data_IF_282984618201
#
_entry.id   IF_282984618201
#
_cell.length_a   1.000
_cell.length_b   1.000
_cell.length_c   1.000
_cell.angle_alpha   90.00
_cell.angle_beta   90.00
_cell.angle_gamma   90.00
#
_symmetry.space_group_name_H-M   'P 1'
#
loop_
_entity.id
_entity.type
_entity.pdbx_description
1 polymer ?
#
# COMPACT_ATOMS: atom_id res chain seq x y z
N UNK A 1 3.91 8.70 -12.38
CA UNK A 1 3.75 7.58 -13.91
C UNK A 1 3.45 6.38 -12.43
N UNK A 2 4.72 6.61 -11.38
CA UNK A 2 4.93 4.90 -10.48
C UNK A 2 3.68 4.76 -9.57
N UNK A 3 2.84 5.73 -8.70
CA UNK A 3 2.04 5.77 -8.12
C UNK A 3 1.14 5.10 -9.03
N UNK A 4 0.69 6.11 -10.44
CA UNK A 4 -0.68 5.47 -11.54
C UNK A 4 -0.14 3.95 -11.78
N UNK A 5 0.61 3.44 -12.34
CA UNK A 5 1.30 1.89 -12.24
C UNK A 5 0.76 1.06 -11.01
N UNK A 6 0.29 1.59 -9.75
CA UNK A 6 0.28 0.53 -8.54
C UNK A 6 -1.31 0.72 -8.37
N UNK A 7 -1.86 2.09 -9.06
CA UNK A 7 -3.03 2.13 -8.73
C UNK A 7 -4.10 1.32 -9.68
N UNK A 8 -3.50 1.49 -11.04
CA UNK A 8 -3.82 0.44 -12.47
C UNK A 8 -4.14 -0.87 -11.88
N UNK A 9 -2.72 -1.29 -11.37
CA UNK A 9 -2.56 -2.61 -11.02
C UNK A 9 -3.38 -3.12 -9.85
N UNK A 10 -3.79 -2.46 -8.89
CA UNK A 10 -4.68 -2.89 -7.82
C UNK A 10 -5.74 -3.51 -7.94
N UNK A 11 -6.90 -2.74 -8.04
CA UNK A 11 -8.06 -3.19 -8.86
C UNK A 11 -8.44 -4.59 -9.40
N UNK A 12 -6.97 -5.05 -10.62
CA UNK A 12 -7.38 -6.98 -11.45
C UNK A 12 -7.21 -7.37 -10.12
N UNK A 13 -6.40 -7.09 -9.02
CA UNK A 13 -5.95 -8.27 -8.02
C UNK A 13 -7.54 -8.74 -7.31
N UNK A 14 -7.85 -7.39 -6.66
CA UNK A 14 -9.39 -7.28 -6.12
C UNK A 14 -10.71 -7.99 -6.75
N UNK A 15 -10.59 -9.40 -6.21
CA UNK A 15 -11.66 -9.96 -6.92
C UNK A 15 -12.16 -10.86 -5.39
N UNK A 16 -13.16 -11.64 -5.44
CA UNK A 16 -13.43 -12.32 -4.83
C UNK A 16 -12.65 -13.61 -4.47
N UNK A 17 -12.69 -13.96 -3.22
CA UNK A 17 -11.90 -14.51 -2.55
C UNK A 17 -10.33 -14.56 -2.70
N UNK A 18 -9.65 -13.34 -2.93
CA UNK A 18 -8.48 -12.67 -2.63
C UNK A 18 -8.23 -12.55 -1.28
N UNK A 19 -6.88 -12.65 -0.54
CA UNK A 19 -6.43 -12.77 0.44
C UNK A 19 -5.73 -10.87 0.02
N UNK A 20 -6.80 -9.68 0.51
CA UNK A 20 -6.54 -8.87 0.54
C UNK A 20 -4.88 -8.29 0.45
N UNK A 21 -4.10 -8.82 1.75
CA UNK A 21 -3.15 -8.70 2.19
C UNK A 21 -2.04 -8.82 1.55
N UNK A 22 -1.96 -9.98 1.02
CA UNK A 22 -1.20 -10.62 0.08
C UNK A 22 -1.50 -10.29 -1.47
N UNK A 23 -2.37 -10.81 -2.03
CA UNK A 23 -2.57 -10.72 -3.13
C UNK A 23 -3.25 -9.00 -3.90
N UNK A 24 -3.50 -7.99 -2.58
CA UNK A 24 -3.66 -7.11 -3.68
C UNK A 24 -2.64 -6.13 -2.54
N UNK A 25 -2.55 -5.87 -1.33
CA UNK A 25 -1.62 -4.70 -0.69
C UNK A 25 0.00 -5.14 -1.24
N UNK A 26 -0.29 -6.27 -1.10
CA UNK A 26 2.07 -6.60 -0.93
C UNK A 26 2.22 -6.34 -2.75
N UNK A 27 1.24 -6.73 -3.46
CA UNK A 27 1.91 -6.49 -4.83
C UNK A 27 1.31 -5.26 -5.46
N UNK A 28 0.79 -3.99 -4.75
CA UNK A 28 0.93 -2.83 -5.15
C UNK A 28 2.35 -2.18 -4.72
N UNK A 29 2.34 -2.82 -3.37
CA UNK A 29 3.94 -2.41 -2.37
C UNK A 29 5.07 -2.87 -3.55
N UNK A 30 4.66 -3.89 -4.32
CA UNK A 30 6.10 -4.48 -5.15
C UNK A 30 6.05 -3.53 -6.48
N UNK A 31 4.55 -3.11 -6.83
CA UNK A 31 4.65 -2.33 -8.02
C UNK A 31 5.36 -0.76 -7.61
N UNK A 32 5.24 -0.19 -6.44
CA UNK A 32 5.85 1.09 -5.98
C UNK A 32 7.30 0.74 -5.78
N UNK A 33 7.70 -0.31 -5.20
CA UNK A 33 9.36 -0.57 -5.22
C UNK A 33 9.84 -0.25 -6.37
N UNK A 34 9.39 -1.53 -7.32
CA UNK A 34 10.01 -1.69 -9.06
C UNK A 34 10.19 -0.11 -9.21
N UNK A 35 8.97 0.74 -9.13
CA UNK A 35 9.05 2.10 -9.50
C UNK A 35 10.19 3.15 -9.15
N UNK A 36 10.03 2.90 -7.66
CA UNK A 36 11.16 3.25 -6.81
C UNK A 36 12.72 3.21 -7.00
N UNK A 37 12.90 1.67 -7.17
CA UNK A 37 14.18 1.46 -7.91
C UNK A 37 14.09 1.99 -9.39
N UNK A 38 13.52 1.87 -10.08
CA UNK A 38 13.95 2.71 -11.21
C UNK A 38 14.23 3.71 -11.06
N UNK A 39 14.39 4.50 -10.33
CA UNK A 39 14.59 6.17 -10.18
C UNK A 39 15.96 5.89 -9.06
N UNK A 40 16.20 5.20 -8.59
CA UNK A 40 17.69 4.98 -7.80
C UNK A 40 17.48 5.18 -6.23
N UNK A 41 15.69 5.05 -5.36
CA UNK A 41 15.77 5.40 -4.25
C UNK A 41 15.86 3.93 -3.71
N UNK A 42 15.25 2.80 -4.72
CA UNK A 42 15.89 1.41 -3.95
C UNK A 42 16.83 0.68 -4.24
N UNK A 43 17.69 -0.25 -3.73
CA UNK A 43 18.79 -1.02 -4.20
C UNK A 43 18.11 -2.56 -3.94
N UNK A 44 18.32 -3.07 -4.98
CA UNK A 44 18.37 -4.65 -4.77
C UNK A 44 17.03 -5.00 -5.58
N UNK A 45 16.23 -6.22 -4.74
CA UNK A 45 15.02 -6.48 -5.44
C UNK A 45 13.37 -5.71 -4.66
N UNK A 46 12.69 -5.79 -5.65
CA UNK A 46 11.26 -4.93 -5.02
C UNK A 46 10.83 -5.98 -3.43
N UNK A 47 11.05 -7.23 -4.23
CA UNK A 47 10.55 -8.22 -2.92
C UNK A 47 11.36 -8.25 -1.88
N UNK A 48 12.48 -7.81 -2.01
CA UNK A 48 13.56 -7.90 -0.42
C UNK A 48 13.72 -6.67 0.51
N UNK A 49 12.75 -5.53 -0.84
CA UNK A 49 12.74 -4.29 -0.35
C UNK A 49 11.06 -4.58 0.84
N UNK A 50 10.22 -4.77 -0.05
CA UNK A 50 8.96 -5.33 0.71
C UNK A 50 8.64 -5.92 2.31
N UNK A 51 9.57 -6.96 1.58
CA UNK A 51 9.99 -8.18 3.00
C UNK A 51 11.09 -7.48 3.99
N UNK A 52 11.60 -6.19 3.58
CA UNK A 52 12.35 -5.88 4.64
C UNK A 52 11.59 -4.81 5.26
N UNK A 53 10.02 -4.48 4.97
CA UNK A 53 9.32 -3.25 5.32
C UNK A 53 9.59 -1.94 4.85
N UNK A 54 10.63 -1.51 3.58
CA UNK A 54 11.17 -0.54 3.58
C UNK A 54 9.93 -0.06 2.28
N UNK A 55 8.98 -0.49 2.33
CA UNK A 55 8.04 0.63 1.83
C UNK A 55 7.13 1.45 2.93
N UNK A 56 7.29 1.57 4.14
CA UNK A 56 6.43 1.85 5.09
C UNK A 56 7.28 3.13 5.12
N UNK A 57 8.45 3.22 4.65
CA UNK A 57 9.34 4.59 5.07
C UNK A 57 8.36 5.38 3.76
N UNK A 58 7.74 4.71 2.65
CA UNK A 58 7.16 5.56 1.53
C UNK A 58 5.78 5.77 1.52
N UNK A 59 5.12 4.48 2.11
CA UNK A 59 3.85 4.54 1.53
C UNK A 59 3.15 4.03 3.57
N UNK A 60 3.19 5.08 4.57
CA UNK A 60 3.08 4.40 5.85
C UNK A 60 1.75 4.21 6.19
N UNK A 61 0.95 3.69 5.17
CA UNK A 61 -0.81 3.79 5.05
C UNK A 61 -0.98 2.27 4.52
N UNK A 62 -2.35 1.92 4.35
CA UNK A 62 -2.85 1.06 3.90
C UNK A 62 -2.55 1.53 2.64
N UNK A 63 -3.17 0.34 1.76
CA UNK A 63 -3.66 0.77 0.26
C UNK A 63 -4.98 1.30 -0.02
N UNK A 64 -6.19 0.39 0.56
CA UNK A 64 -7.35 0.34 1.03
C UNK A 64 -8.05 0.12 2.17
N UNK A 65 -9.39 0.87 2.44
CA UNK A 65 -10.00 0.65 3.16
C UNK A 65 -11.43 -0.29 3.03
N UNK A 66 -12.43 -0.24 3.70
CA UNK A 66 -13.94 -0.91 3.56
C UNK A 66 -14.55 0.77 3.20
N UNK A 67 -15.24 1.19 2.69
CA UNK A 67 -16.48 1.74 2.05
C UNK A 67 -17.73 1.36 2.36
N UNK A 68 -18.82 2.30 3.52
CA UNK A 68 -19.78 1.49 4.17
C UNK A 68 -20.82 3.03 4.31
N UNK A 69 -21.69 3.04 5.63
CA UNK A 69 -21.92 3.91 6.11
C UNK A 69 -21.03 5.07 6.57
N UNK A 70 -20.22 4.65 7.32
CA UNK A 70 -18.83 5.41 7.43
C UNK A 70 -17.46 5.32 6.39
N UNK A 71 -16.65 6.41 6.12
CA UNK A 71 -15.82 6.30 5.18
C UNK A 71 -14.68 5.40 5.58
N UNK A 72 -14.44 5.74 6.44
CA UNK A 72 -13.85 3.96 6.81
C UNK A 72 -14.48 2.99 7.91
N UNK A 73 -15.35 2.22 7.31
CA UNK A 73 -15.85 1.31 7.31
C UNK A 73 -15.61 0.28 8.19
N UNK A 74 -16.78 0.12 9.69
CA UNK A 74 -16.23 -1.06 10.32
C UNK A 74 -15.01 -1.12 10.96
N UNK A 75 -14.38 -0.22 10.95
CA UNK A 75 -12.85 0.38 11.82
C UNK A 75 -12.81 -0.09 13.47
N UNK A 76 -13.71 0.16 14.15
CA UNK A 76 -13.97 0.03 15.56
C UNK A 76 -14.26 -1.58 15.66
N UNK A 77 -14.50 -2.09 14.75
CA UNK A 77 -14.24 -3.52 15.28
C UNK A 77 -13.24 -4.43 15.57
N UNK A 78 -12.24 -3.37 15.14
CA UNK A 78 -11.08 -3.88 14.85
C UNK A 78 -10.41 -4.58 13.80
N UNK A 79 -9.02 -5.09 13.34
CA UNK A 79 -8.40 -5.60 12.30
C UNK A 79 -9.41 -7.28 12.26
N UNK A 80 -9.11 -7.75 13.68
CA UNK A 80 -8.70 -8.79 14.15
C UNK A 80 -10.37 -9.83 14.25
N UNK A 81 -11.46 -8.98 14.02
CA UNK A 81 -12.47 -9.15 14.10
C UNK A 81 -13.08 -9.92 12.13
N UNK A 82 -12.40 -9.68 11.32
CA UNK A 82 -12.62 -9.90 9.90
C UNK A 82 -12.25 -11.30 9.49
N UNK A 83 -11.15 -12.08 9.73
CA UNK A 83 -10.82 -13.17 9.39
C UNK A 83 -9.38 -13.51 10.42
N UNK A 84 -9.30 -14.14 11.03
CA UNK A 84 -8.04 -14.75 11.43
C UNK A 84 -7.10 -15.53 11.52
N UNK A 85 -7.61 -16.35 10.16
CA UNK A 85 -6.68 -17.19 9.30
C UNK A 85 -6.36 -16.50 8.26
N UNK A 86 -5.84 -15.13 8.05
CA UNK A 86 -5.65 -13.75 7.32
C UNK A 86 -4.92 -13.23 7.57
N UNK A 87 -4.42 -13.26 9.00
CA UNK A 87 -3.39 -12.71 9.80
C UNK A 87 -2.09 -13.17 9.65
N UNK A 88 -1.25 -12.44 8.42
CA UNK A 88 -0.03 -13.13 8.46
C UNK A 88 1.07 -12.31 9.77
N UNK A 89 2.15 -12.86 9.93
CA UNK A 89 2.87 -12.28 10.90
C UNK A 89 3.56 -10.83 10.44
N UNK A 90 3.03 -9.81 10.90
CA UNK A 90 3.76 -8.99 10.36
C UNK A 90 4.52 -8.41 10.94
N UNK A 91 5.23 -7.91 9.58
CA UNK A 91 7.27 -7.24 10.21
C UNK A 91 6.89 -6.28 11.18
N UNK A 92 8.07 -6.01 12.32
CA UNK A 92 7.82 -5.11 13.14
C UNK A 92 7.82 -3.63 12.71
N UNK A 93 7.85 -3.52 11.39
CA UNK A 93 8.01 -1.98 10.70
C UNK A 93 6.33 -1.93 10.68
N UNK A 94 5.49 -3.05 10.06
CA UNK A 94 4.20 -3.13 9.21
C UNK A 94 3.41 -2.88 10.45
N UNK A 95 3.69 -3.88 11.36
CA UNK A 95 3.14 -3.34 13.49
C UNK A 95 2.84 -1.53 13.65
N UNK A 96 3.33 -1.08 12.92
CA UNK A 96 3.30 0.65 13.15
C UNK A 96 2.31 1.08 12.37
N UNK A 97 2.12 0.96 10.91
CA UNK A 97 1.13 0.76 10.07
C UNK A 97 -0.46 0.64 9.92
N UNK A 98 -1.35 1.56 9.90
CA UNK A 98 -2.86 1.26 10.63
C UNK A 98 -2.97 0.79 8.96
N UNK A 99 -3.33 -0.87 9.24
CA UNK A 99 -4.17 -1.15 8.17
C UNK A 99 -5.34 -1.60 8.32
N UNK A 100 -6.04 -0.79 7.93
CA UNK A 100 -7.96 -0.45 7.44
C UNK A 100 -8.43 -1.65 6.86
N UNK A 101 -7.82 -2.67 6.07
CA UNK A 101 -8.17 -4.17 5.24
C UNK A 101 -7.37 -5.00 5.87
N UNK A 102 -7.53 -6.07 5.86
CA UNK A 102 -6.92 -7.20 6.53
C UNK A 102 -7.62 -8.45 5.79
N UNK A 103 -9.21 -8.93 5.39
CA UNK A 103 -9.84 -9.43 4.98
C UNK A 103 -9.60 -10.75 3.97
N UNK A 104 -10.40 -11.87 3.76
CA UNK A 104 -10.78 -12.00 2.54
C UNK A 104 -11.46 -11.40 1.56
N UNK A 105 -11.42 -11.06 0.91
CA UNK A 105 -12.83 -10.45 -0.28
C UNK A 105 -13.51 -10.83 -0.93
N UNK A 106 -14.44 -10.52 -0.56
CA UNK A 106 -15.82 -10.64 -1.06
C UNK A 106 -16.62 -9.98 -2.30
N UNK A 107 -17.54 -10.65 -3.30
CA UNK A 107 -18.24 -9.82 -4.30
C UNK A 107 -19.01 -8.84 -3.44
N UNK A 108 -19.59 -7.78 -4.12
CA UNK A 108 -19.87 -6.72 -3.95
C UNK A 108 -19.71 -5.76 -2.13
N UNK A 109 -18.03 -5.79 -1.99
CA UNK A 109 -17.42 -5.05 -1.03
C UNK A 109 -17.04 -4.09 -1.79
N UNK A 110 -17.43 -2.40 -1.58
CA UNK A 110 -16.54 -1.66 -1.41
C UNK A 110 -15.58 -1.01 -1.29
N UNK A 111 -14.41 -0.60 -1.60
CA UNK A 111 -13.27 -0.24 -1.19
C UNK A 111 -12.38 0.83 -1.74
N UNK A 112 -11.90 1.74 -0.77
CA UNK A 112 -10.73 2.72 -1.75
C UNK A 112 -9.70 1.88 -2.58
N UNK A 113 -9.18 2.26 -3.02
CA UNK A 113 -7.64 2.13 -3.89
C UNK A 113 -7.01 3.07 -4.04
N UNK A 114 -6.07 3.61 -3.24
CA UNK A 114 -5.42 4.85 -2.94
C UNK A 114 -3.98 4.82 -2.53
N UNK A 115 -2.87 4.07 -3.56
CA UNK A 115 -1.19 4.37 -3.11
C UNK A 115 -0.91 5.28 -3.91
N UNK A 116 0.10 5.67 -2.73
CA UNK A 116 1.02 6.71 -2.32
C UNK A 116 2.38 6.51 -2.79
N UNK A 117 3.20 7.71 -2.70
CA UNK A 117 4.64 7.70 -2.30
C UNK A 117 4.54 8.99 -1.84
N UNK A 118 5.08 9.48 -0.43
CA UNK A 118 5.29 10.55 0.03
C UNK A 118 7.29 10.23 0.49
N UNK A 119 7.50 11.63 1.11
CA UNK A 119 8.66 11.47 1.05
C UNK A 119 8.49 12.88 2.69
N UNK A 120 8.70 12.02 3.57
CA UNK A 120 8.30 11.99 5.01
C UNK A 120 9.79 12.94 6.21
N UNK A 121 10.41 13.85 5.86
CA UNK A 121 11.74 14.55 6.42
C UNK A 121 11.94 13.57 7.94
N UNK A 122 10.61 13.57 8.59
CA UNK A 122 10.88 13.07 9.91
C UNK A 122 11.05 11.34 9.90
N UNK A 123 10.03 10.46 9.16
CA UNK A 123 10.29 9.62 8.93
C UNK A 123 11.80 8.80 8.86
N UNK A 124 12.28 10.26 7.61
CA UNK A 124 13.31 9.82 6.75
C UNK A 124 14.82 9.75 7.23
N UNK A 125 14.37 11.05 8.56
CA UNK A 125 15.92 11.12 9.56
C UNK A 125 15.15 9.94 10.79
N UNK A 126 14.65 9.41 11.25
CA UNK A 126 14.11 8.72 12.16
C UNK A 126 15.00 6.96 11.43
N UNK A 127 14.53 7.23 10.28
CA UNK A 127 14.76 5.95 9.61
C UNK A 127 16.53 5.39 9.60
N UNK A 128 17.13 6.46 9.12
CA UNK A 128 18.16 6.72 8.78
C UNK A 128 19.13 6.76 10.06
N UNK A 129 18.62 7.36 11.31
CA UNK A 129 19.03 7.25 12.54
C UNK A 129 19.32 5.89 13.45
N UNK A 130 18.37 5.13 12.97
CA UNK A 130 18.01 3.95 13.63
C UNK A 130 18.71 2.52 12.65
N UNK A 131 19.18 3.24 11.71
CA UNK A 131 20.50 2.45 10.60
C UNK A 131 18.83 1.24 10.05
N UNK A 132 17.87 1.61 9.43
CA UNK A 132 16.77 1.02 8.87
C UNK A 132 17.05 0.87 7.32
N UNK A 133 16.52 -0.49 7.16
CA UNK A 133 16.96 -0.63 5.51
C UNK A 133 18.28 -0.24 4.95
N UNK A 134 19.13 -0.02 5.79
CA UNK A 134 20.64 -0.21 5.25
C UNK A 134 20.79 -0.82 3.94
N UNK A 135 21.65 -1.02 2.99
CA UNK A 135 21.86 -1.62 2.13
C UNK A 135 20.51 -1.59 0.53
N UNK A 136 19.07 -1.05 1.16
CA UNK A 136 17.74 -1.34 0.65
C UNK A 136 17.59 0.53 0.09
N UNK A 137 17.64 1.05 0.59
CA UNK A 137 17.19 2.66 0.58
C UNK A 137 18.49 3.13 0.54
N UNK A 138 18.56 3.83 -0.67
CA UNK A 138 19.39 5.37 -0.96
C UNK A 138 19.26 6.18 -0.24
N UNK A 139 19.48 6.60 1.27
CA UNK A 139 19.09 7.69 1.66
C UNK A 139 20.14 9.01 1.38
N UNK A 140 21.19 8.99 0.61
CA UNK A 140 21.91 9.94 -0.22
C UNK A 140 21.18 10.10 -1.65
N UNK A 141 20.58 9.88 -1.97
CA UNK A 141 19.13 10.57 -3.12
C UNK A 141 17.98 10.49 -2.36
N UNK A 142 17.69 10.23 -1.56
CA UNK A 142 16.54 10.62 -0.62
C UNK A 142 16.14 11.83 -0.19
N UNK A 143 17.78 12.33 0.07
CA UNK A 143 17.68 13.63 0.43
C UNK A 143 16.97 14.85 -0.54
N UNK A 144 17.57 14.49 -1.70
CA UNK A 144 16.76 15.34 -2.98
C UNK A 144 15.33 15.13 -3.19
N UNK A 145 14.30 14.57 -2.46
CA UNK A 145 12.99 14.39 -2.17
C UNK A 145 12.76 15.04 -1.41
N UNK A 146 13.42 15.70 -0.32
CA UNK A 146 12.82 16.07 1.32
C UNK A 146 11.75 17.12 0.76
N UNK A 147 11.63 17.95 0.17
CA UNK A 147 10.85 19.37 -0.32
C UNK A 147 9.28 18.65 -1.10
N UNK A 148 9.49 17.42 -1.60
CA UNK A 148 8.54 17.07 -2.67
C UNK A 148 7.32 16.95 -2.47
N UNK A 149 7.43 16.16 -0.81
CA UNK A 149 5.58 15.88 -0.43
C UNK A 149 5.51 14.67 -0.56
N UNK A 150 4.42 14.51 -1.03
CA UNK A 150 3.91 13.00 -1.78
C UNK A 150 2.98 13.22 -2.92
N UNK A 151 2.79 12.27 -3.49
CA UNK A 151 1.41 12.31 -4.36
C UNK A 151 0.62 10.74 -3.93
N UNK A 152 -0.56 10.78 -3.72
CA UNK A 152 -1.79 9.68 -4.00
C UNK A 152 -2.77 9.89 -4.77
N UNK A 153 -2.95 8.84 -5.36
CA UNK A 153 -4.03 8.43 -6.77
C UNK A 153 -4.77 7.67 -5.95
N UNK A 154 -6.55 8.15 -6.33
CA UNK A 154 -8.04 6.87 -5.52
C UNK A 154 -8.71 7.37 -6.14
N UNK A 155 -9.04 6.21 -6.24
CA UNK A 155 -10.56 5.96 -6.40
C UNK A 155 -11.24 4.76 -5.51
N UNK A 156 -12.45 4.91 -5.85
CA UNK A 156 -13.38 3.22 -5.38
C UNK A 156 -13.80 2.53 -6.02
N UNK A 157 -14.04 1.21 -5.12
CA UNK A 157 -13.72 -0.14 -6.41
C UNK A 157 -15.01 -1.38 -5.48
N UNK A 158 -15.76 -1.44 -6.34
CA UNK A 158 -16.79 -2.53 -6.24
C UNK A 158 -15.39 -3.78 -6.40
N UNK A 159 -15.67 -4.71 -5.71
CA UNK A 159 -14.93 -5.99 -5.38
C UNK A 159 -16.22 -7.00 -6.49
N UNK A 160 -15.64 -7.54 -7.01
CA UNK A 160 -16.15 -8.64 -7.80
C UNK A 160 -15.72 -10.30 -8.10
N UNK A 161 -16.22 -10.94 -8.76
CA UNK A 161 -15.45 -11.91 -9.16
C UNK A 161 -14.43 -11.94 -10.27
N UNK A 162 -14.75 -11.08 -11.10
CA UNK A 162 -13.00 -11.05 -12.36
C UNK A 162 -12.25 -10.28 -11.98
N UNK A 163 -12.79 -9.48 -10.95
CA UNK A 163 -11.81 -8.01 -10.44
C UNK A 163 -12.27 -6.95 -9.99
N UNK A 164 -11.71 -5.78 -9.55
CA UNK A 164 -12.44 -4.39 -8.65
C UNK A 164 -12.86 -3.57 -10.10
N UNK A 165 -14.00 -3.12 -9.96
CA UNK A 165 -14.70 -2.43 -11.10
C UNK A 165 -14.57 -1.10 -10.31
N UNK A 166 -13.93 -0.01 -11.12
CA UNK A 166 -13.75 1.51 -10.57
C UNK A 166 -15.33 1.92 -10.38
N UNK A 167 -15.70 2.91 -9.65
CA UNK A 167 -16.91 3.41 -9.58
C UNK A 167 -16.48 4.73 -10.26
N UNK A 168 -17.62 5.23 -11.03
CA UNK A 168 -17.89 6.50 -11.98
C UNK A 168 -17.28 5.83 -12.95
N UNK A 169 -16.97 4.83 -13.37
CA UNK A 169 -16.19 4.52 -15.10
C UNK A 169 -15.17 4.69 -15.26
N UNK A 170 -14.51 4.34 -16.89
CA UNK A 170 -13.13 4.63 -17.14
C UNK A 170 -13.08 6.76 -17.73
N UNK A 171 -13.32 7.19 -16.49
CA UNK A 171 -13.43 8.77 -16.57
C UNK A 171 -11.65 8.84 -16.43
N UNK A 172 -10.97 8.98 -17.88
CA UNK A 172 -9.90 9.22 -17.73
C UNK A 172 -9.54 11.00 -17.34
N UNK A 173 -8.51 11.00 -16.12
CA UNK A 173 -8.34 12.12 -15.69
C UNK A 173 -7.08 12.97 -16.84
#
# INVERSE_FOLDING_TARGET
>A
NIVLAAHQQAPKNMRAGAMYMEDVHRKALITLAEGLKGVGLINGSAEDAVAAGAMYLFMPHGLSHGMGIDVHDCEAIGERSYDFSAIAERAAQEATCVHRASWRLRAGTVMSNEPGIYFIPALIDKSRNEGLYRGIVNYDKLDSYRDFGGIRIEDDVIVTEGGGVVIGGDKKI
#
